data_IF_906559488339
#
_entry.id   IF_906559488339
#
_cell.length_a   1.000
_cell.length_b   1.000
_cell.length_c   1.000
_cell.angle_alpha   90.00
_cell.angle_beta   90.00
_cell.angle_gamma   90.00
#
_symmetry.space_group_name_H-M   'P 1'
#
loop_
_entity.id
_entity.type
_entity.pdbx_description
1 polymer ?
#
# COMPACT_ATOMS: atom_id res chain seq x y z
N UNK A 1 -24.01 35.25 -1.34
CA UNK A 1 -22.58 34.12 -1.32
C UNK A 1 -21.36 34.46 -0.85
N UNK A 2 -20.75 35.49 -0.74
CA UNK A 2 -20.02 36.28 0.06
C UNK A 2 -20.02 36.64 1.71
N UNK A 3 -21.35 36.56 2.50
CA UNK A 3 -21.64 36.67 3.51
C UNK A 3 -21.87 35.37 4.46
N UNK A 4 -21.67 34.50 3.74
CA UNK A 4 -21.50 33.06 4.31
C UNK A 4 -20.26 32.49 4.64
N UNK A 5 -19.00 33.54 4.69
CA UNK A 5 -17.83 32.65 4.77
C UNK A 5 -17.08 33.38 5.59
N UNK A 6 -16.17 32.55 6.21
CA UNK A 6 -15.18 32.88 7.35
C UNK A 6 -14.31 33.73 6.84
N UNK A 7 -14.00 35.16 7.22
CA UNK A 7 -12.95 36.41 6.53
C UNK A 7 -12.01 35.72 5.76
N UNK A 8 -11.41 34.59 6.85
CA UNK A 8 -9.86 33.84 5.95
C UNK A 8 -10.19 33.29 4.57
N UNK A 9 -11.71 32.85 4.57
CA UNK A 9 -11.83 32.41 3.38
C UNK A 9 -11.93 33.79 2.25
N UNK A 10 -12.49 34.40 2.86
CA UNK A 10 -12.86 36.00 1.67
C UNK A 10 -11.35 35.98 1.46
N UNK A 11 -10.42 36.43 2.20
CA UNK A 11 -9.21 36.78 1.83
C UNK A 11 -8.43 35.51 1.19
N UNK A 12 -8.45 34.54 1.14
CA UNK A 12 -8.09 33.72 -0.05
C UNK A 12 -8.49 33.63 -0.85
N UNK A 13 -9.37 33.53 -1.41
CA UNK A 13 -10.39 34.34 -3.01
C UNK A 13 -9.86 35.55 -3.43
N UNK A 14 -9.65 36.80 -2.70
CA UNK A 14 -8.77 37.38 -2.86
C UNK A 14 -7.87 38.46 -3.16
N UNK A 15 -6.70 37.27 -2.32
CA UNK A 15 -5.24 36.87 -3.17
C UNK A 15 -5.29 36.26 -4.02
N UNK A 16 -3.87 37.01 -5.42
CA UNK A 16 -3.19 36.32 -5.81
C UNK A 16 -1.94 35.16 -5.91
N UNK A 17 -2.43 34.76 -4.90
CA UNK A 17 -1.05 33.48 -3.94
C UNK A 17 -2.11 32.41 -4.49
N UNK A 18 -0.92 31.36 -4.81
CA UNK A 18 -1.57 30.00 -4.80
C UNK A 18 -2.34 29.40 -3.42
N UNK A 19 -3.80 29.26 -3.52
CA UNK A 19 -4.25 28.90 -2.57
C UNK A 19 -3.61 27.26 -1.69
N UNK A 20 -2.96 27.70 -0.27
CA UNK A 20 -2.48 26.61 0.32
C UNK A 20 -3.65 25.51 -0.03
N UNK A 21 -3.49 24.54 -0.07
CA UNK A 21 -4.20 22.98 -0.08
C UNK A 21 -5.47 22.95 1.64
N UNK A 22 -4.62 22.87 2.56
CA UNK A 22 -4.76 23.27 3.80
C UNK A 22 -5.95 23.82 4.09
N UNK A 23 -5.24 25.29 3.96
CA UNK A 23 -6.84 26.26 3.94
C UNK A 23 -7.76 25.84 2.78
N UNK A 24 -7.93 25.71 1.57
CA UNK A 24 -8.95 25.05 0.90
C UNK A 24 -9.43 23.98 1.35
N UNK A 25 -9.01 23.08 2.29
CA UNK A 25 -10.04 21.97 2.51
C UNK A 25 -10.62 22.12 3.82
N UNK A 26 -9.81 22.97 4.65
CA UNK A 26 -10.69 23.75 5.54
C UNK A 26 -12.25 24.63 5.72
N UNK A 27 -12.04 24.82 4.35
CA UNK A 27 -12.77 26.30 3.55
C UNK A 27 -14.18 25.64 3.25
N UNK A 28 -13.72 24.11 2.52
CA UNK A 28 -14.51 23.07 1.78
C UNK A 28 -15.28 22.35 3.26
N UNK A 29 -14.43 22.44 3.96
CA UNK A 29 -15.07 21.57 5.34
C UNK A 29 -16.29 21.96 6.15
N UNK A 30 -15.63 23.68 5.73
CA UNK A 30 -16.68 24.65 6.68
C UNK A 30 -17.97 25.06 6.18
N UNK A 31 -17.92 24.87 4.45
CA UNK A 31 -19.04 25.37 3.14
C UNK A 31 -19.87 23.94 3.51
N UNK A 32 -19.47 22.94 3.57
CA UNK A 32 -19.99 21.45 3.36
C UNK A 32 -21.36 21.17 4.91
N UNK A 33 -20.71 22.24 5.89
CA UNK A 33 -21.78 22.27 6.91
C UNK A 33 -23.06 23.07 6.68
N UNK A 34 -22.43 24.02 5.82
CA UNK A 34 -23.91 25.02 5.12
C UNK A 34 -24.58 24.27 4.31
N UNK A 35 -24.62 23.49 3.59
CA UNK A 35 -25.26 22.19 2.43
C UNK A 35 -26.30 21.64 3.69
N UNK A 36 -27.79 22.06 3.48
CA UNK A 36 -28.95 21.18 4.60
C UNK A 36 -28.43 19.71 3.77
N UNK A 37 -28.87 19.18 4.81
CA UNK A 37 -28.78 17.20 5.17
C UNK A 37 -29.33 17.25 4.48
N UNK A 38 -29.39 16.10 2.43
CA UNK A 38 -30.10 15.26 2.27
C UNK A 38 -30.65 13.87 2.63
N UNK A 39 -31.20 13.69 3.04
CA UNK A 39 -31.44 11.88 3.80
C UNK A 39 -31.42 10.68 2.97
N UNK A 40 -30.43 10.07 2.58
CA UNK A 40 -30.05 9.47 1.78
C UNK A 40 -30.98 8.01 1.83
N UNK A 41 -31.27 7.40 0.38
CA UNK A 41 -32.03 6.23 0.55
C UNK A 41 -32.15 5.51 1.58
N UNK A 42 -33.26 4.98 1.83
CA UNK A 42 -33.24 3.87 3.69
C UNK A 42 -32.23 3.27 3.59
N UNK A 43 -32.15 2.26 2.38
CA UNK A 43 -31.57 1.37 1.94
C UNK A 43 -29.48 1.33 1.78
N UNK A 44 -29.66 2.66 1.45
CA UNK A 44 -28.09 3.30 0.83
C UNK A 44 -27.11 2.79 2.00
N UNK A 45 -27.38 2.87 3.05
CA UNK A 45 -26.36 1.92 4.40
C UNK A 45 -26.14 0.86 3.88
N UNK A 46 -27.17 0.05 3.79
CA UNK A 46 -27.30 -1.46 3.97
C UNK A 46 -26.49 -1.61 2.01
N UNK A 47 -26.68 -0.69 1.20
CA UNK A 47 -25.98 -0.77 0.15
C UNK A 47 -24.01 -0.57 0.45
N UNK A 48 -23.77 0.18 0.88
CA UNK A 48 -22.48 0.20 0.92
C UNK A 48 -21.72 -0.82 1.94
N UNK A 49 -22.76 -1.18 2.63
CA UNK A 49 -22.04 -2.22 3.49
C UNK A 49 -22.14 -3.48 2.84
N UNK A 50 -23.32 -3.42 1.98
CA UNK A 50 -23.10 -4.99 1.44
C UNK A 50 -21.67 -4.60 -0.12
N UNK A 51 -21.42 -3.60 -0.50
CA UNK A 51 -20.40 -3.22 -1.35
C UNK A 51 -19.32 -3.55 -0.55
N UNK A 52 -18.82 -3.21 0.75
CA UNK A 52 -17.70 -3.17 1.29
C UNK A 52 -17.78 -4.80 1.59
N UNK A 53 -18.87 -5.46 1.99
CA UNK A 53 -18.46 -6.61 2.03
C UNK A 53 -18.13 -7.85 1.10
N UNK A 54 -18.15 -7.38 -0.18
CA UNK A 54 -17.43 -7.91 -1.25
C UNK A 54 -16.04 -8.12 -1.62
N UNK A 55 -15.83 -6.49 -1.20
CA UNK A 55 -14.37 -5.95 -1.84
C UNK A 55 -13.44 -6.51 -0.51
N UNK A 56 -12.74 -7.44 -1.60
CA UNK A 56 -11.58 -8.10 -0.57
C UNK A 56 -10.43 -6.95 -0.72
N UNK A 57 -9.93 -6.45 0.40
CA UNK A 57 -8.93 -5.46 0.97
C UNK A 57 -8.11 -5.28 -0.59
N UNK A 58 -7.53 -6.63 -1.31
CA UNK A 58 -6.73 -5.98 -2.64
C UNK A 58 -7.09 -6.13 -4.00
N UNK A 59 -8.90 -6.01 -4.53
CA UNK A 59 -9.15 -6.13 -4.91
C UNK A 59 -8.98 -5.40 -6.00
N UNK A 60 -8.56 -3.89 -5.83
CA UNK A 60 -7.95 -3.25 -6.68
C UNK A 60 -6.95 -3.09 -7.51
N UNK A 61 -6.23 -4.16 -6.78
CA UNK A 61 -4.82 -4.51 -7.50
C UNK A 61 -5.20 -5.97 -7.80
N UNK A 62 -5.94 -6.74 -8.27
CA UNK A 62 -5.67 -8.01 -8.77
C UNK A 62 -5.41 -8.37 -9.81
N UNK A 63 -5.54 -7.54 -10.90
CA UNK A 63 -5.32 -7.69 -11.77
C UNK A 63 -3.16 -7.49 -11.84
N UNK A 64 -2.90 -6.63 -11.13
CA UNK A 64 -1.54 -6.61 -11.18
C UNK A 64 -0.74 -7.42 -10.48
N UNK A 65 -1.56 -8.05 -9.16
CA UNK A 65 -0.79 -8.97 -8.62
C UNK A 65 -0.66 -10.56 -9.35
N UNK A 66 -1.59 -10.42 -10.26
CA UNK A 66 -2.07 -11.90 -11.06
C UNK A 66 -0.77 -11.53 -12.33
N UNK A 67 -0.17 -10.46 -12.22
CA UNK A 67 0.87 -10.05 -13.43
C UNK A 67 2.06 -10.91 -13.17
N UNK A 68 1.81 -9.66 -11.43
CA UNK A 68 2.84 -10.30 -10.70
C UNK A 68 3.53 -11.63 -10.16
N UNK A 69 2.70 -12.33 -9.81
CA UNK A 69 2.69 -13.90 -9.08
C UNK A 69 2.61 -14.95 -10.32
N UNK A 70 2.51 -14.16 -11.55
CA UNK A 70 2.23 -15.46 -13.08
C UNK A 70 1.06 -16.41 -12.78
N UNK A 71 0.27 -15.34 -12.13
CA UNK A 71 -1.62 -16.18 -12.32
C UNK A 71 -2.32 -15.65 -12.63
N UNK A 72 -3.41 -16.39 -13.35
CA UNK A 72 -4.64 -15.93 -13.77
C UNK A 72 -5.63 -14.66 -12.46
N UNK A 73 -6.24 -13.91 -12.57
CA UNK A 73 -7.41 -12.81 -11.12
C UNK A 73 -8.13 -14.25 -10.65
N UNK A 74 -8.71 -14.83 -11.16
CA UNK A 74 -9.39 -15.97 -9.71
C UNK A 74 -8.66 -16.64 -9.46
N UNK A 75 -7.54 -17.18 -9.44
CA UNK A 75 -6.49 -17.78 -8.38
C UNK A 75 -6.03 -16.77 -7.42
N UNK A 76 -5.49 -15.36 -7.92
CA UNK A 76 -5.66 -14.23 -7.26
C UNK A 76 -6.77 -13.94 -5.82
N UNK A 77 -7.55 -14.07 -6.68
CA UNK A 77 -8.63 -14.00 -5.99
C UNK A 77 -9.09 -14.50 -4.56
N UNK A 78 -8.73 -16.12 -5.35
CA UNK A 78 -8.99 -17.12 -3.97
C UNK A 78 -7.53 -17.14 -3.15
N UNK A 79 -6.49 -16.29 -3.37
CA UNK A 79 -5.35 -15.98 -2.20
C UNK A 79 -5.73 -15.18 -1.21
N UNK A 80 -6.33 -13.97 -1.89
CA UNK A 80 -6.35 -12.51 -0.98
C UNK A 80 -7.68 -12.89 0.02
N UNK A 81 -8.28 -14.03 0.34
CA UNK A 81 -8.58 -14.25 1.97
C UNK A 81 -7.65 -14.65 2.74
N UNK A 82 -6.30 -15.24 2.71
CA UNK A 82 -5.40 -15.40 3.33
C UNK A 82 -4.82 -14.11 4.04
N UNK A 83 -5.24 -12.96 3.53
CA UNK A 83 -4.08 -12.00 3.83
C UNK A 83 -4.82 -11.12 5.14
N UNK A 84 -5.94 -11.21 5.15
CA UNK A 84 -6.59 -11.14 6.98
C UNK A 84 -6.56 -12.25 8.01
N UNK A 85 -5.94 -13.31 7.19
CA UNK A 85 -6.11 -14.69 7.92
C UNK A 85 -5.23 -14.49 9.19
N UNK A 86 -5.10 -15.56 9.93
CA UNK A 86 -3.86 -15.92 10.98
C UNK A 86 -2.60 -16.57 10.19
N UNK A 87 -2.44 -16.47 9.05
CA UNK A 87 -0.96 -17.15 8.48
C UNK A 87 -0.03 -16.55 7.98
N UNK A 88 -0.09 -14.80 8.37
CA UNK A 88 1.44 -14.46 8.66
C UNK A 88 2.26 -15.05 9.72
N UNK A 89 3.52 -14.88 9.20
CA UNK A 89 5.00 -15.53 9.97
C UNK A 89 5.40 -14.41 10.48
N UNK A 90 5.79 -14.37 11.79
CA UNK A 90 6.88 -13.31 11.70
C UNK A 90 7.81 -13.67 11.25
N UNK A 91 8.80 -12.13 11.05
CA UNK A 91 10.28 -12.59 10.65
C UNK A 91 11.05 -11.97 11.56
N UNK A 92 12.41 -12.40 11.32
CA UNK A 92 13.48 -12.38 12.40
C UNK A 92 13.50 -10.88 12.29
N UNK A 93 13.29 -9.90 11.97
CA UNK A 93 13.28 -8.61 11.69
C UNK A 93 12.27 -8.26 12.68
N UNK A 94 12.04 -7.37 14.07
CA UNK A 94 10.94 -6.77 14.65
C UNK A 94 10.07 -5.64 13.77
N UNK A 95 9.21 -6.01 13.56
CA UNK A 95 7.61 -5.09 13.17
C UNK A 95 8.10 -5.90 11.35
N UNK A 96 8.64 -7.22 11.37
CA UNK A 96 8.46 -7.68 10.27
C UNK A 96 7.51 -8.91 10.06
N UNK A 97 6.47 -8.72 8.88
CA UNK A 97 5.34 -10.25 8.92
C UNK A 97 5.43 -10.54 7.37
N UNK A 98 5.73 -11.86 7.33
CA UNK A 98 5.51 -12.52 5.90
C UNK A 98 4.31 -13.37 5.62
N UNK A 99 3.89 -13.46 4.14
CA UNK A 99 2.47 -14.17 4.26
C UNK A 99 2.95 -14.88 2.95
N UNK A 100 3.44 -16.31 2.73
CA UNK A 100 4.27 -16.97 2.32
C UNK A 100 2.93 -17.19 0.77
N UNK A 101 2.80 -17.73 -0.33
CA UNK A 101 1.93 -17.75 -1.58
C UNK A 101 2.79 -18.27 -2.63
N UNK A 102 1.77 -19.15 -3.35
CA UNK A 102 2.24 -19.88 -4.40
C UNK A 102 1.95 -19.23 -5.62
N UNK A 103 2.84 -18.99 -6.44
CA UNK A 103 3.03 -17.72 -7.64
C UNK A 103 3.27 -19.43 -9.04
N UNK A 104 2.86 -18.64 -9.68
CA UNK A 104 2.98 -19.47 -11.49
C UNK A 104 4.42 -19.95 -11.85
N UNK A 105 4.57 -20.50 -13.10
CA UNK A 105 5.33 -21.29 -13.54
C UNK A 105 6.42 -20.23 -13.58
N UNK A 106 6.22 -19.17 -13.95
CA UNK A 106 7.44 -17.90 -14.79
C UNK A 106 8.22 -17.48 -13.06
N UNK A 107 7.40 -17.68 -11.65
CA UNK A 107 7.80 -17.01 -10.86
C UNK A 107 8.54 -18.55 -10.00
N UNK A 108 8.79 -19.91 -10.18
CA UNK A 108 9.09 -20.82 -9.86
C UNK A 108 11.12 -20.40 -9.67
N UNK A 109 10.80 -20.91 -8.03
CA UNK A 109 12.27 -20.80 -7.48
C UNK A 109 12.17 -19.71 -6.68
N UNK A 110 11.38 -18.17 -6.85
CA UNK A 110 11.04 -17.40 -6.10
C UNK A 110 10.43 -17.47 -4.77
N UNK A 111 10.67 -17.03 -3.94
CA UNK A 111 9.81 -16.66 -2.89
C UNK A 111 8.78 -15.55 -3.48
N UNK A 112 7.42 -15.95 -3.53
CA UNK A 112 6.54 -15.03 -3.69
C UNK A 112 5.74 -15.02 -2.56
N UNK A 113 5.16 -13.55 -2.46
CA UNK A 113 4.14 -13.16 -1.11
C UNK A 113 3.93 -12.13 -0.81
N UNK A 114 3.33 -11.38 0.16
CA UNK A 114 3.15 -10.14 0.91
C UNK A 114 4.11 -10.07 2.36
N UNK A 115 4.83 -9.04 2.13
CA UNK A 115 5.54 -8.67 3.31
C UNK A 115 5.00 -7.57 4.11
N UNK A 116 4.72 -7.40 5.33
CA UNK A 116 3.94 -6.33 6.08
C UNK A 116 5.06 -5.50 7.08
N UNK A 117 5.22 -4.39 7.21
CA UNK A 117 5.95 -3.98 8.27
C UNK A 117 4.97 -2.91 9.08
N UNK A 118 5.35 -2.88 10.35
CA UNK A 118 4.84 -2.26 11.15
C UNK A 118 5.40 -0.65 10.88
N UNK A 119 4.29 0.15 11.82
CA UNK A 119 4.59 1.22 11.60
C UNK A 119 6.33 2.11 11.96
N UNK A 120 6.84 2.48 11.04
CA UNK A 120 8.46 2.93 11.54
C UNK A 120 9.36 1.72 11.33
N UNK A 121 9.12 0.29 11.22
CA UNK A 121 9.91 -1.09 11.38
C UNK A 121 10.96 -0.99 9.96
N UNK A 122 12.28 -1.01 10.24
CA UNK A 122 13.05 -1.00 9.24
C UNK A 122 13.43 -2.03 9.04
N UNK A 123 13.59 -2.40 7.38
CA UNK A 123 14.08 -3.66 6.99
C UNK A 123 15.33 -3.32 6.64
N UNK A 124 16.48 -4.32 7.34
CA UNK A 124 18.05 -3.65 7.57
C UNK A 124 18.43 -4.03 5.74
N UNK A 125 19.83 -3.63 5.82
CA UNK A 125 20.70 -3.71 4.80
C UNK A 125 20.81 -4.86 4.36
N UNK A 126 20.06 -5.23 2.92
CA UNK A 126 20.31 -6.60 2.39
C UNK A 126 20.53 -6.44 0.77
N UNK A 127 21.35 -7.48 0.24
CA UNK A 127 21.69 -7.67 -0.89
C UNK A 127 21.02 -8.64 -1.82
N UNK A 128 20.45 -8.23 -2.91
CA UNK A 128 19.44 -8.96 -4.10
C UNK A 128 20.11 -10.09 -4.72
N UNK A 129 20.02 -11.47 -4.59
CA UNK A 129 20.47 -12.93 -4.73
C UNK A 129 19.84 -12.72 -6.72
N UNK A 130 19.29 -12.21 -6.37
CA UNK A 130 18.52 -12.45 -7.78
C UNK A 130 17.56 -11.06 -8.15
N UNK A 131 16.69 -11.13 -9.03
CA UNK A 131 16.07 -10.02 -9.22
C UNK A 131 14.43 -10.12 -8.15
N UNK A 132 14.18 -8.46 -7.58
CA UNK A 132 12.97 -7.89 -6.90
C UNK A 132 11.82 -7.35 -7.57
N UNK A 133 10.54 -7.75 -7.54
CA UNK A 133 9.57 -6.49 -7.63
C UNK A 133 8.80 -7.01 -6.80
N UNK A 134 8.43 -5.52 -6.42
CA UNK A 134 7.78 -5.25 -5.05
C UNK A 134 6.60 -4.20 -5.77
N UNK A 135 5.07 -4.77 -5.19
CA UNK A 135 4.07 -3.65 -5.37
C UNK A 135 3.44 -3.38 -4.29
N UNK A 136 3.73 -1.77 -4.23
CA UNK A 136 2.98 -1.66 -2.51
C UNK A 136 1.41 -1.52 -2.70
N UNK A 137 0.80 -2.13 -1.63
CA UNK A 137 -0.37 -2.17 -1.74
C UNK A 137 -0.71 -1.14 -0.65
N UNK A 138 -0.15 -0.88 0.48
CA UNK A 138 -0.71 -0.06 1.95
C UNK A 138 0.48 0.68 2.28
N UNK A 139 0.01 2.26 2.20
CA UNK A 139 0.58 2.73 2.87
C UNK A 139 2.28 3.34 2.36
N UNK A 140 3.78 2.89 2.63
CA UNK A 140 4.48 3.00 1.78
C UNK A 140 5.86 2.80 2.28
N UNK A 141 7.41 3.23 2.19
CA UNK A 141 8.84 3.20 2.85
C UNK A 141 9.22 4.12 1.77
N UNK A 142 10.50 4.34 3.14
CA UNK A 142 11.68 5.17 1.74
C UNK A 142 13.06 4.49 1.81
N UNK A 143 13.91 4.23 0.77
CA UNK A 143 15.06 3.95 0.99
C UNK A 143 15.94 4.89 1.79
N UNK A 144 17.30 4.23 1.81
CA UNK A 144 18.29 4.89 2.44
C UNK A 144 18.73 5.81 1.43
N UNK A 145 18.57 5.97 0.16
CA UNK A 145 18.83 6.49 -0.91
C UNK A 145 18.20 7.78 -0.96
N UNK A 146 16.66 8.03 -0.11
CA UNK A 146 15.69 9.15 -0.24
C UNK A 146 14.30 8.87 -0.94
N UNK A 147 14.60 7.90 -1.60
CA UNK A 147 13.32 6.98 -2.47
C UNK A 147 12.10 6.77 -2.11
N UNK A 148 11.04 7.49 -1.76
CA UNK A 148 9.47 7.04 -1.23
C UNK A 148 8.96 6.35 -2.40
N UNK A 149 8.19 5.00 -1.98
CA UNK A 149 7.59 4.11 -2.28
C UNK A 149 5.93 4.29 -1.83
N UNK A 150 5.06 4.71 -2.37
CA UNK A 150 3.42 4.72 -1.80
C UNK A 150 2.39 3.35 -2.57
N UNK A 151 1.46 3.10 -1.79
CA UNK A 151 0.59 2.50 -2.48
C UNK A 151 0.41 2.50 -4.00
N UNK A 152 0.49 1.50 -4.93
CA UNK A 152 0.53 1.58 -6.28
C UNK A 152 1.61 1.61 -6.77
N UNK A 153 2.80 1.65 -6.50
CA UNK A 153 3.81 2.36 -6.87
C UNK A 153 4.80 0.81 -7.14
N UNK A 154 5.59 0.71 -8.24
CA UNK A 154 6.61 -0.64 -8.16
C UNK A 154 7.32 -0.26 -7.89
N UNK A 155 8.72 -1.50 -6.94
CA UNK A 155 10.22 -0.77 -6.74
C UNK A 155 10.25 -2.37 -7.58
N UNK A 156 11.66 -2.25 -8.29
CA UNK A 156 12.28 -3.00 -9.19
C UNK A 156 13.62 -3.20 -8.30
N UNK A 157 14.30 -4.09 -8.24
CA UNK A 157 15.45 -4.23 -7.37
C UNK A 157 16.22 -5.30 -8.50
N UNK A 158 17.78 -4.89 -8.98
CA UNK A 158 18.48 -5.91 -9.63
C UNK A 158 19.44 -6.42 -9.37
N UNK A 159 19.70 -7.71 -9.50
CA UNK A 159 20.49 -8.63 -8.97
C UNK A 159 22.08 -7.88 -8.85
N UNK A 160 22.35 -8.19 -7.36
CA UNK A 160 23.72 -7.80 -6.70
C UNK A 160 23.39 -6.40 -6.15
N UNK A 161 22.18 -5.52 -5.99
CA UNK A 161 22.30 -4.62 -5.93
C UNK A 161 21.59 -4.56 -4.02
N UNK A 162 22.09 -3.32 -3.20
CA UNK A 162 21.90 -3.87 -1.86
C UNK A 162 21.15 -2.36 -1.56
N UNK A 163 19.95 -1.97 -0.67
CA UNK A 163 19.42 -1.70 -0.12
C UNK A 163 18.75 -1.67 1.52
N UNK A 164 18.59 -0.51 1.76
CA UNK A 164 17.83 -0.94 3.53
C UNK A 164 16.50 0.09 2.84
N UNK A 165 15.38 0.23 3.91
CA UNK A 165 14.52 0.82 3.85
C UNK A 165 13.91 0.71 4.95
N UNK A 166 12.82 1.57 5.34
CA UNK A 166 11.62 2.16 6.87
C UNK A 166 10.38 2.60 6.22
N UNK A 167 9.46 1.54 6.75
CA UNK A 167 8.46 2.38 6.74
C UNK A 167 7.55 3.70 7.50
N UNK A 168 6.78 4.12 6.76
CA UNK A 168 6.19 5.17 7.48
C UNK A 168 5.35 5.06 8.10
N UNK A 169 4.40 6.28 8.70
CA UNK A 169 3.52 6.36 9.75
C UNK A 169 2.73 5.76 9.87
N UNK A 170 2.15 5.35 8.60
CA UNK A 170 1.62 4.05 8.87
C UNK A 170 1.51 2.58 8.36
N UNK A 171 2.70 2.21 7.96
CA UNK A 171 3.46 0.67 8.08
C UNK A 171 3.15 0.77 6.72
N UNK A 172 3.76 -0.52 5.97
CA UNK A 172 3.83 -0.91 4.90
C UNK A 172 3.00 -2.35 4.29
N UNK A 173 2.53 -2.11 2.99
CA UNK A 173 2.25 -3.56 3.12
C UNK A 173 2.72 -3.86 1.09
N UNK A 174 3.66 -4.60 0.70
CA UNK A 174 3.90 -4.52 -0.44
C UNK A 174 3.49 -6.37 -0.92
N UNK A 175 3.22 -6.52 -1.86
CA UNK A 175 3.53 -7.74 -2.86
C UNK A 175 5.22 -8.08 -3.43
N UNK A 176 5.03 -8.94 -3.30
CA UNK A 176 7.12 -9.65 -3.61
C UNK A 176 6.84 -10.97 -4.70
N UNK A 177 7.47 -10.17 -5.68
CA UNK A 177 8.38 -11.79 -6.50
C UNK A 177 9.75 -11.74 -5.55
N UNK A 178 10.67 -12.84 -5.28
CA UNK A 178 12.01 -12.01 -4.81
C UNK A 178 13.01 -13.66 -5.22
N UNK A 179 13.81 -13.63 -5.52
CA UNK A 179 14.77 -14.72 -6.52
C UNK A 179 15.64 -14.63 -5.15
N UNK A 180 15.79 -14.90 -3.92
CA UNK A 180 16.54 -14.78 -2.74
C UNK A 180 17.06 -13.49 -2.66
N UNK A 181 17.38 -13.69 -1.58
CA UNK A 181 18.39 -12.30 -0.35
C UNK A 181 19.40 -12.57 0.52
N UNK A 182 20.27 -11.65 0.58
CA UNK A 182 21.38 -12.36 1.79
C UNK A 182 21.09 -11.21 2.51
N UNK A 183 20.75 -11.28 4.07
CA UNK A 183 20.96 -10.25 4.71
C UNK A 183 22.05 -10.64 6.30
N UNK A 184 22.78 -9.47 6.58
CA UNK A 184 24.04 -9.84 7.01
C UNK A 184 25.14 -11.61 7.04
N UNK A 185 24.88 -12.02 6.04
CA UNK A 185 25.31 -13.33 5.60
C UNK A 185 24.66 -14.63 5.55
N UNK A 186 23.48 -13.97 5.76
CA UNK A 186 22.85 -15.06 5.87
C UNK A 186 21.82 -15.10 4.37
N UNK A 187 21.37 -16.52 3.31
CA UNK A 187 21.05 -15.89 2.29
C UNK A 187 19.82 -16.97 2.63
N UNK A 188 18.37 -16.43 1.95
CA UNK A 188 17.00 -16.50 2.26
C UNK A 188 16.77 -16.81 0.74
N UNK A 189 15.46 -17.85 0.78
CA UNK A 189 14.84 -17.52 -1.17
C UNK A 189 15.59 -17.86 -1.78
N UNK A 190 16.07 -18.99 -1.28
CA UNK A 190 16.57 -19.86 -2.62
C UNK A 190 16.23 -21.26 -2.62
N UNK A 191 15.82 -21.45 -3.69
CA UNK A 191 14.39 -22.57 -3.80
C UNK A 191 15.33 -23.64 -5.34
#
# INVERSE_FOLDING_TARGET
MKELLPDWALAALEADDALDEAALGDALATLSRLIPAEAPAANRRAELFAELEGHQRYAPFTSRLAKLFDLDEPAVDALLPQTVGPDWQAFPIPGVELLHLDGGPATAGADVGLVRLAPGASFPLHRHLGHETALILEGGYTDSAGRGYHAGDVAEMEVDTEHDFTAGPEGCVFAVVVFGVEINGVRLGEH
#
